data_IF_338877785077
#
_entry.id   IF_338877785077
#
_cell.length_a   1.000
_cell.length_b   1.000
_cell.length_c   1.000
_cell.angle_alpha   90.00
_cell.angle_beta   90.00
_cell.angle_gamma   90.00
#
_symmetry.space_group_name_H-M   'P 1'
#
loop_
_entity.id
_entity.type
_entity.pdbx_description
1 polymer ?
#
# COMPACT_ATOMS: atom_id res chain seq x y z
N UNK A 1 -23.81 -46.14 -26.72
CA UNK A 1 -24.12 -44.99 -26.70
C UNK A 1 -24.49 -44.37 -26.02
N UNK A 2 -23.78 -43.20 -25.48
CA UNK A 2 -23.76 -42.18 -23.90
C UNK A 2 -23.20 -42.92 -23.07
N UNK A 3 -21.87 -41.95 -22.58
CA UNK A 3 -21.68 -41.32 -21.53
C UNK A 3 -19.94 -41.16 -21.69
N UNK A 4 -19.85 -40.12 -22.22
CA UNK A 4 -18.80 -39.79 -22.23
C UNK A 4 -18.45 -38.37 -22.78
N UNK A 5 -19.45 -37.52 -21.82
CA UNK A 5 -18.96 -36.42 -21.69
C UNK A 5 -18.66 -35.53 -20.13
N UNK A 6 -16.97 -35.92 -19.91
CA UNK A 6 -16.36 -35.44 -18.98
C UNK A 6 -16.91 -33.88 -18.64
N UNK A 7 -16.89 -33.82 -17.73
CA UNK A 7 -17.23 -32.29 -17.27
C UNK A 7 -15.66 -31.72 -17.59
N UNK A 8 -15.87 -30.79 -18.50
CA UNK A 8 -14.66 -29.13 -18.15
C UNK A 8 -15.27 -28.46 -17.25
N UNK A 9 -14.60 -28.57 -16.64
CA UNK A 9 -14.54 -27.61 -14.83
C UNK A 9 -14.34 -26.64 -15.65
N UNK A 10 -14.88 -25.65 -15.73
CA UNK A 10 -14.40 -24.56 -15.92
C UNK A 10 -13.53 -23.71 -15.03
N UNK A 11 -12.16 -23.93 -15.17
CA UNK A 11 -11.17 -23.05 -14.69
C UNK A 11 -11.20 -21.53 -15.03
N UNK A 12 -12.20 -21.32 -14.14
CA UNK A 12 -12.74 -19.36 -14.53
C UNK A 12 -11.57 -18.70 -13.52
N UNK A 13 -10.21 -18.85 -14.14
CA UNK A 13 -9.43 -17.89 -13.24
C UNK A 13 -9.79 -16.07 -13.80
N UNK A 14 -10.66 -15.88 -13.46
CA UNK A 14 -11.41 -14.61 -13.55
C UNK A 14 -9.76 -13.49 -13.63
N UNK A 15 -8.89 -13.36 -14.49
CA UNK A 15 -7.69 -12.63 -14.67
C UNK A 15 -8.34 -10.86 -15.01
N UNK A 16 -7.89 -10.38 -13.73
CA UNK A 16 -8.34 -8.81 -13.85
C UNK A 16 -7.71 -8.09 -15.05
N UNK A 17 -8.56 -7.76 -16.10
CA UNK A 17 -8.38 -6.95 -17.29
C UNK A 17 -8.63 -5.83 -17.20
N UNK A 18 -7.73 -4.51 -17.64
CA UNK A 18 -8.21 -3.24 -18.07
C UNK A 18 -8.20 -3.12 -19.62
N UNK A 19 -9.54 -2.07 -20.16
CA UNK A 19 -9.47 -2.11 -21.63
C UNK A 19 -8.88 -0.79 -21.63
N UNK A 20 -7.95 -0.40 -22.78
CA UNK A 20 -7.64 1.04 -23.40
C UNK A 20 -8.53 2.00 -23.87
N UNK A 21 -9.74 1.08 -24.49
CA UNK A 21 -10.88 1.87 -24.96
C UNK A 21 -11.18 3.05 -25.05
N UNK A 22 -11.35 3.45 -24.18
CA UNK A 22 -11.65 5.32 -23.42
C UNK A 22 -10.92 5.82 -23.03
N UNK A 23 -9.63 5.28 -22.37
CA UNK A 23 -8.40 5.71 -21.55
C UNK A 23 -8.34 7.07 -22.18
N UNK A 24 -8.05 8.24 -21.43
CA UNK A 24 -7.64 9.84 -21.86
C UNK A 24 -6.56 9.37 -22.44
N UNK A 25 -5.25 8.50 -22.14
CA UNK A 25 -4.23 8.89 -22.12
C UNK A 25 -4.34 7.22 -23.20
N UNK A 26 -4.77 6.79 -24.07
CA UNK A 26 -4.68 6.04 -24.97
C UNK A 26 -4.41 7.04 -26.29
N UNK A 27 -3.09 6.44 -27.01
CA UNK A 27 -2.71 7.29 -28.54
C UNK A 27 -3.16 6.66 -29.47
N UNK A 28 -3.86 7.11 -30.32
CA UNK A 28 -4.81 6.08 -31.77
C UNK A 28 -4.02 7.23 -33.06
N UNK A 29 -3.58 6.47 -33.99
CA UNK A 29 -3.64 6.75 -35.15
C UNK A 29 -4.74 6.76 -35.98
N UNK A 30 -5.87 7.46 -36.46
CA UNK A 30 -7.08 6.81 -37.14
C UNK A 30 -7.87 6.37 -36.00
N UNK A 31 -8.39 5.07 -36.22
CA UNK A 31 -9.12 4.07 -35.22
C UNK A 31 -8.04 3.03 -34.78
N UNK A 32 -6.74 3.03 -34.86
CA UNK A 32 -6.14 1.63 -34.26
C UNK A 32 -5.35 2.51 -32.86
N UNK A 33 -5.54 1.65 -31.70
CA UNK A 33 -4.46 2.69 -30.38
C UNK A 33 -2.90 2.01 -30.96
N UNK A 34 -2.02 2.93 -31.31
CA UNK A 34 -0.91 2.87 -31.11
C UNK A 34 0.20 2.99 -29.62
N UNK A 35 -0.31 3.65 -28.68
CA UNK A 35 0.74 3.65 -27.69
C UNK A 35 -0.41 3.80 -26.28
N UNK A 36 0.42 4.74 -25.33
CA UNK A 36 -0.16 5.33 -24.07
C UNK A 36 1.18 6.56 -23.72
N UNK A 37 0.03 7.83 -23.84
CA UNK A 37 0.88 8.96 -22.97
C UNK A 37 1.49 8.76 -21.92
N UNK A 38 1.21 7.81 -21.30
CA UNK A 38 2.08 7.69 -19.96
C UNK A 38 3.08 6.69 -19.72
N UNK A 39 3.65 6.39 -20.80
CA UNK A 39 4.49 5.16 -21.02
C UNK A 39 4.54 3.92 -20.76
N UNK A 40 3.41 3.68 -20.46
CA UNK A 40 2.80 2.22 -20.19
C UNK A 40 3.12 0.63 -20.79
N UNK A 41 2.81 1.11 -21.98
CA UNK A 41 3.08 0.06 -22.70
C UNK A 41 4.58 -0.78 -22.67
N UNK A 42 5.27 0.14 -22.26
CA UNK A 42 6.78 -0.51 -22.71
C UNK A 42 7.11 -0.89 -20.51
N UNK A 43 6.00 -0.51 -19.65
CA UNK A 43 6.18 -1.07 -18.43
C UNK A 43 5.57 -2.29 -18.61
N UNK A 44 4.37 -2.46 -19.24
CA UNK A 44 3.42 -3.92 -19.32
C UNK A 44 4.67 -4.69 -19.92
N UNK A 45 5.68 -4.21 -21.31
CA UNK A 45 6.23 -5.44 -22.13
C UNK A 45 7.67 -5.92 -21.08
N UNK A 46 8.56 -4.84 -20.05
CA UNK A 46 9.34 -5.19 -19.58
C UNK A 46 8.95 -6.56 -18.24
N UNK A 47 7.35 -6.19 -17.61
CA UNK A 47 6.75 -7.10 -16.63
C UNK A 47 6.11 -8.19 -17.26
N UNK A 48 6.14 -8.67 -18.56
CA UNK A 48 5.65 -9.71 -19.36
C UNK A 48 4.19 -9.51 -19.30
N UNK A 49 3.54 -8.56 -18.84
CA UNK A 49 2.24 -8.46 -19.20
C UNK A 49 1.68 -8.03 -20.35
N UNK A 50 0.69 -9.44 -20.38
CA UNK A 50 0.12 -9.76 -22.03
C UNK A 50 -1.16 -8.13 -22.49
N UNK A 51 -0.57 -7.92 -23.59
CA UNK A 51 -1.33 -7.20 -24.31
C UNK A 51 -2.49 -7.48 -25.53
N UNK A 52 -3.60 -7.69 -25.43
CA UNK A 52 -4.10 -8.36 -26.09
C UNK A 52 -5.05 -7.17 -27.16
N UNK A 53 -4.66 -7.48 -28.41
CA UNK A 53 -5.50 -6.84 -29.51
C UNK A 53 -7.05 -6.85 -29.51
N UNK A 54 -7.72 -5.88 -29.43
CA UNK A 54 -9.52 -6.23 -29.58
C UNK A 54 -10.03 -5.12 -30.70
N UNK A 55 -10.94 -5.08 -30.74
CA UNK A 55 -11.64 -4.06 -31.89
C UNK A 55 -13.00 -4.22 -31.53
N UNK A 56 -13.88 -2.80 -31.50
CA UNK A 56 -14.80 -2.89 -31.63
C UNK A 56 -15.68 -2.07 -32.95
N UNK A 57 -16.59 -1.69 -33.43
CA UNK A 57 -17.38 -1.39 -34.95
C UNK A 57 -16.41 -0.08 -34.95
N UNK A 58 -15.59 0.61 -34.44
CA UNK A 58 -15.12 1.86 -34.13
C UNK A 58 -13.62 1.88 -34.26
N UNK A 59 -12.91 1.33 -33.17
CA UNK A 59 -11.30 1.51 -33.26
C UNK A 59 -10.74 -0.23 -32.54
N UNK A 60 -9.45 -0.41 -33.13
CA UNK A 60 -8.93 -1.32 -32.49
C UNK A 60 -8.45 -0.66 -31.07
N UNK A 61 -8.25 -1.48 -30.13
CA UNK A 61 -7.38 -0.96 -28.62
C UNK A 61 -7.25 -2.15 -28.58
N UNK A 62 -5.99 -1.87 -26.92
CA UNK A 62 -5.40 -3.10 -26.24
C UNK A 62 -6.15 -3.04 -24.82
N UNK A 63 -6.96 -4.65 -25.12
CA UNK A 63 -6.95 -5.04 -23.29
C UNK A 63 -5.92 -5.57 -22.55
N UNK A 64 -5.22 -5.14 -21.43
CA UNK A 64 -4.20 -5.29 -20.48
C UNK A 64 -4.73 -6.18 -19.82
N UNK A 65 -4.11 -7.65 -19.37
CA UNK A 65 -3.98 -8.77 -18.39
C UNK A 65 -3.64 -8.41 -17.20
N UNK A 66 -3.75 -7.00 -16.91
CA UNK A 66 -3.55 -6.45 -15.57
C UNK A 66 -4.93 -5.22 -15.23
N UNK A 67 -5.10 -5.04 -13.68
CA UNK A 67 -5.11 -3.60 -13.21
C UNK A 67 -4.46 -2.53 -13.87
N UNK A 68 -4.41 -1.32 -14.65
CA UNK A 68 -3.65 -0.29 -15.12
C UNK A 68 -3.64 0.85 -14.11
N UNK A 69 -3.21 0.93 -13.39
CA UNK A 69 -3.56 2.24 -12.06
C UNK A 69 -3.71 3.90 -12.94
N UNK A 70 -3.11 3.83 -13.67
CA UNK A 70 -3.33 5.12 -14.73
C UNK A 70 -4.43 4.94 -15.55
N UNK A 71 -5.79 4.38 -15.98
CA UNK A 71 -6.86 4.34 -16.68
C UNK A 71 -7.48 5.24 -15.76
N UNK A 72 -7.78 6.27 -17.30
CA UNK A 72 -9.31 7.33 -16.62
C UNK A 72 -9.69 7.44 -17.70
N UNK A 73 -11.30 7.26 -17.21
CA UNK A 73 -12.34 7.59 -18.47
C UNK A 73 -12.42 8.93 -18.92
N UNK A 74 -13.15 9.12 -20.17
CA UNK A 74 -13.35 10.77 -20.99
C UNK A 74 -13.57 11.71 -20.02
N UNK A 75 -14.76 11.24 -19.11
CA UNK A 75 -15.35 12.27 -18.14
C UNK A 75 -14.43 12.91 -17.12
N UNK A 76 -13.68 11.72 -16.80
CA UNK A 76 -12.71 12.59 -15.86
C UNK A 76 -11.04 13.54 -16.86
N UNK A 77 -11.16 12.98 -18.21
CA UNK A 77 -10.47 13.38 -18.54
C UNK A 77 -11.27 15.30 -18.88
N UNK A 78 -12.32 15.62 -19.10
CA UNK A 78 -12.97 16.40 -19.59
C UNK A 78 -12.76 17.74 -18.22
N UNK A 79 -12.79 17.14 -16.92
CA UNK A 79 -12.60 17.41 -15.62
C UNK A 79 -11.13 18.60 -15.49
N UNK A 80 -10.40 17.92 -16.50
CA UNK A 80 -8.86 18.05 -15.77
C UNK A 80 -8.43 18.25 -17.14
N UNK A 81 -8.81 18.86 -18.39
CA UNK A 81 -8.29 19.23 -19.81
C UNK A 81 -6.82 20.01 -19.68
N UNK A 82 -5.75 19.45 -19.81
CA UNK A 82 -4.48 20.00 -19.77
C UNK A 82 -3.63 19.83 -18.95
N UNK A 83 -4.13 19.15 -17.88
CA UNK A 83 -3.71 18.66 -16.68
C UNK A 83 -3.78 17.69 -16.39
N UNK A 84 -3.94 16.47 -17.49
CA UNK A 84 -4.19 15.36 -16.75
C UNK A 84 -3.13 14.51 -15.97
N UNK A 85 -1.91 14.41 -16.80
CA UNK A 85 -0.51 13.86 -15.92
C UNK A 85 -0.27 14.61 -15.00
N UNK A 86 -0.82 15.93 -14.71
CA UNK A 86 0.02 16.73 -13.43
C UNK A 86 -0.93 15.80 -11.84
N UNK A 87 -2.44 15.73 -12.59
CA UNK A 87 -3.65 15.38 -12.00
C UNK A 87 -3.49 13.99 -11.53
N UNK A 88 -2.76 13.17 -12.54
CA UNK A 88 -2.63 11.84 -12.04
C UNK A 88 -1.47 11.21 -11.26
N UNK A 89 -0.39 12.43 -11.43
CA UNK A 89 1.11 11.99 -10.67
C UNK A 89 0.35 12.58 -9.01
N UNK A 90 -0.59 13.23 -8.71
CA UNK A 90 -1.17 13.69 -7.29
C UNK A 90 -1.51 12.69 -7.11
N UNK A 91 -2.75 12.27 -7.56
CA UNK A 91 -3.42 11.05 -7.42
C UNK A 91 -2.85 9.82 -6.93
N UNK A 92 -1.67 9.90 -7.28
CA UNK A 92 -0.61 8.88 -7.14
C UNK A 92 0.28 9.08 -6.15
N UNK A 93 0.07 9.56 -5.58
CA UNK A 93 0.84 9.84 -4.07
C UNK A 93 0.39 8.60 -3.17
N UNK A 94 1.26 8.30 -2.31
CA UNK A 94 0.50 7.03 -1.48
C UNK A 94 0.11 7.30 -0.59
N UNK A 95 -1.48 6.98 -0.81
CA UNK A 95 -2.17 7.13 0.50
C UNK A 95 -1.84 6.16 2.13
N UNK A 96 -1.82 6.77 2.86
CA UNK A 96 -1.26 5.85 3.75
C UNK A 96 -2.04 6.35 5.60
N UNK A 97 -1.61 5.56 6.69
CA UNK A 97 -1.80 6.07 7.95
C UNK A 97 -0.58 5.79 8.78
N UNK A 98 -0.08 6.15 9.77
CA UNK A 98 0.97 6.12 10.28
C UNK A 98 0.82 5.31 11.75
N UNK A 99 1.39 4.34 12.41
CA UNK A 99 1.08 3.37 13.52
C UNK A 99 2.67 3.96 14.45
N UNK A 100 2.45 4.44 15.43
CA UNK A 100 3.91 4.44 15.99
C UNK A 100 3.62 4.07 17.23
N UNK A 101 5.05 3.39 17.94
CA UNK A 101 4.38 2.51 19.02
C UNK A 101 5.44 2.90 19.70
N UNK A 102 4.83 3.49 21.47
CA UNK A 102 5.90 3.95 22.12
C UNK A 102 5.76 2.99 23.53
N UNK A 103 7.09 2.66 23.90
CA UNK A 103 7.06 1.59 24.95
C UNK A 103 8.59 2.10 25.81
N UNK A 104 8.82 1.15 26.89
CA UNK A 104 9.97 1.85 27.82
C UNK A 104 11.20 1.78 27.06
N UNK A 105 11.52 1.32 25.93
CA UNK A 105 13.11 1.25 25.17
C UNK A 105 12.86 2.55 23.82
N UNK A 106 11.70 2.63 23.74
CA UNK A 106 11.29 3.44 22.65
C UNK A 106 10.38 4.77 23.51
N UNK A 107 10.81 5.80 24.21
CA UNK A 107 9.88 6.40 24.41
C UNK A 107 9.57 7.32 23.59
N UNK A 108 8.59 8.32 24.37
CA UNK A 108 8.01 9.40 23.71
C UNK A 108 8.84 10.72 23.19
N UNK A 109 10.04 10.73 24.03
CA UNK A 109 11.42 11.51 23.42
C UNK A 109 12.11 11.23 22.27
N UNK A 110 11.57 10.39 21.53
CA UNK A 110 11.92 10.07 20.45
C UNK A 110 10.77 10.55 19.31
N UNK A 111 9.83 10.47 19.56
CA UNK A 111 8.62 9.95 18.84
C UNK A 111 8.79 12.02 17.77
N UNK A 112 8.97 12.92 18.23
CA UNK A 112 9.59 14.04 16.84
C UNK A 112 10.28 13.46 16.21
N UNK A 113 11.42 13.00 16.60
CA UNK A 113 12.56 12.32 15.39
C UNK A 113 11.30 11.55 14.10
N UNK A 114 11.02 10.80 15.13
CA UNK A 114 10.07 9.83 13.89
C UNK A 114 9.20 10.56 13.05
N UNK A 115 8.37 11.53 13.49
CA UNK A 115 7.06 12.83 12.50
C UNK A 115 8.51 13.15 11.66
N UNK A 116 9.30 14.31 12.15
CA UNK A 116 10.53 14.52 11.21
C UNK A 116 10.35 13.64 10.08
N UNK A 117 10.91 12.61 10.11
CA UNK A 117 11.20 11.61 9.54
C UNK A 117 10.33 11.36 8.41
N UNK A 118 8.92 11.41 8.79
CA UNK A 118 7.87 11.35 8.10
C UNK A 118 7.37 12.00 7.43
N UNK A 119 7.76 13.35 7.84
CA UNK A 119 6.94 14.74 7.10
C UNK A 119 7.69 15.25 5.88
N UNK A 120 9.20 14.80 6.49
CA UNK A 120 9.93 14.61 5.25
C UNK A 120 9.86 13.71 3.62
N UNK A 121 8.74 12.79 3.88
CA UNK A 121 8.21 12.38 2.43
C UNK A 121 7.49 13.00 1.53
N UNK A 122 7.39 12.12 0.34
CA UNK A 122 6.64 13.10 -0.78
C UNK A 122 5.36 13.06 -0.30
N UNK A 123 4.62 12.49 0.53
CA UNK A 123 3.31 12.04 0.71
C UNK A 123 3.12 11.79 2.16
N UNK A 124 2.39 12.83 3.39
CA UNK A 124 2.22 12.52 4.91
C UNK A 124 0.93 11.58 4.98
N UNK A 125 1.17 11.04 5.91
CA UNK A 125 -0.30 10.24 6.85
C UNK A 125 -1.12 11.13 6.73
N UNK A 126 -2.55 10.30 6.36
CA UNK A 126 -3.60 10.89 6.73
C UNK A 126 -4.08 11.09 8.11
N UNK A 127 -3.47 9.86 9.20
CA UNK A 127 -4.15 9.72 10.04
C UNK A 127 -2.52 8.86 10.86
N UNK A 128 -2.54 9.31 12.25
CA UNK A 128 -1.56 8.73 13.00
C UNK A 128 -2.34 7.97 14.46
N UNK A 129 -2.09 6.72 14.43
CA UNK A 129 -2.21 6.20 15.56
C UNK A 129 -1.05 5.26 16.48
N UNK A 130 -1.52 6.18 17.69
CA UNK A 130 -0.06 5.96 18.75
C UNK A 130 -0.53 4.69 19.99
N UNK A 131 0.11 3.98 19.65
CA UNK A 131 0.06 2.54 20.50
C UNK A 131 1.34 2.95 21.51
N UNK A 132 0.68 2.78 22.78
CA UNK A 132 1.08 3.40 24.26
C UNK A 132 1.27 2.13 24.78
N UNK A 133 2.43 0.66 24.82
CA UNK A 133 3.22 -0.09 25.44
C UNK A 133 3.74 -0.29 26.50
N UNK A 134 3.08 0.25 27.82
CA UNK A 134 3.67 0.01 29.04
C UNK A 134 4.34 1.51 29.53
N UNK A 135 3.62 2.51 30.01
CA UNK A 135 3.85 3.72 30.79
C UNK A 135 4.19 3.36 32.14
N UNK A 136 5.21 3.82 32.60
CA UNK A 136 5.28 4.58 33.89
C UNK A 136 4.43 5.84 34.21
N UNK A 137 4.27 7.28 33.16
CA UNK A 137 3.66 8.05 32.79
C UNK A 137 2.28 7.90 32.60
N UNK A 138 1.64 8.59 32.82
CA UNK A 138 0.19 8.63 32.17
C UNK A 138 0.26 8.80 31.18
N UNK A 139 -0.92 8.07 30.38
CA UNK A 139 -1.23 7.98 29.02
C UNK A 139 -1.79 9.58 29.15
N UNK A 140 -2.82 10.55 29.88
CA UNK A 140 -2.88 11.88 29.13
C UNK A 140 -1.85 12.65 28.85
N UNK A 141 -0.39 12.86 29.84
CA UNK A 141 0.66 13.22 29.60
C UNK A 141 1.25 13.23 27.87
N UNK A 142 0.94 12.25 27.54
CA UNK A 142 1.49 11.66 26.31
C UNK A 142 1.00 12.40 25.44
N UNK A 143 -0.46 12.27 25.81
CA UNK A 143 -1.69 12.76 24.70
C UNK A 143 -1.40 14.84 24.79
N UNK A 144 -1.10 15.00 25.66
CA UNK A 144 -1.26 16.54 25.59
C UNK A 144 0.20 17.08 24.91
N UNK A 145 1.38 16.58 25.33
CA UNK A 145 2.86 16.64 24.50
C UNK A 145 2.71 16.32 22.54
N UNK A 146 2.08 15.71 23.21
CA UNK A 146 1.54 15.21 21.11
C UNK A 146 0.56 16.16 20.25
N UNK A 147 -0.01 16.57 21.10
CA UNK A 147 -1.44 17.46 20.34
C UNK A 147 -0.24 18.98 20.40
N UNK A 148 0.47 19.36 21.18
CA UNK A 148 1.16 20.79 21.38
C UNK A 148 2.58 20.29 19.95
N UNK A 149 2.72 19.26 19.89
CA UNK A 149 3.99 18.56 19.03
C UNK A 149 2.96 18.61 17.59
N UNK A 150 2.46 18.32 17.27
CA UNK A 150 1.35 18.61 15.81
C UNK A 150 1.03 20.40 15.57
N UNK A 151 0.56 20.65 16.61
CA UNK A 151 -0.06 21.85 16.85
C UNK A 151 1.37 23.22 16.31
N UNK A 152 2.38 22.94 16.64
CA UNK A 152 3.63 23.35 16.51
C UNK A 152 3.86 23.83 15.06
N UNK A 153 3.87 22.09 14.40
CA UNK A 153 3.98 21.96 12.94
C UNK A 153 3.43 22.45 11.98
N UNK A 154 2.26 22.72 12.17
CA UNK A 154 1.25 23.33 11.42
C UNK A 154 0.35 22.21 10.71
N UNK A 155 0.55 21.02 11.47
CA UNK A 155 0.00 19.56 10.63
C UNK A 155 -1.23 19.51 11.13
N UNK A 156 -2.18 19.25 10.20
CA UNK A 156 -3.50 18.73 10.16
C UNK A 156 -3.65 17.25 10.01
N UNK A 157 -3.73 16.23 10.82
CA UNK A 157 -3.58 14.75 10.75
C UNK A 157 -4.33 14.45 11.73
N UNK A 158 -5.29 13.70 11.49
CA UNK A 158 -5.99 12.97 12.43
C UNK A 158 -5.40 11.73 13.37
N UNK A 159 -5.87 11.64 14.19
CA UNK A 159 -5.01 10.78 15.69
C UNK A 159 -5.87 10.18 16.75
N UNK A 160 -5.48 8.69 16.91
CA UNK A 160 -5.80 8.16 17.49
C UNK A 160 -4.87 7.61 18.30
N UNK A 161 -4.66 7.43 19.83
CA UNK A 161 -4.20 6.93 21.23
C UNK A 161 -5.00 5.67 21.41
N UNK A 162 -4.03 4.64 21.50
CA UNK A 162 -4.01 3.27 22.06
C UNK A 162 -3.25 3.14 22.90
N UNK A 163 -4.05 2.83 24.23
CA UNK A 163 -3.29 2.49 25.17
C UNK A 163 -3.21 0.72 25.65
N UNK A 164 -2.24 0.25 25.80
CA UNK A 164 -2.32 -1.52 25.75
C UNK A 164 -2.48 -1.48 27.20
N UNK A 165 -2.64 -2.46 28.19
CA UNK A 165 -2.77 -2.93 29.16
C UNK A 165 -1.38 -3.84 29.60
N UNK A 166 -1.55 -4.00 30.74
CA UNK A 166 -0.45 -4.87 31.21
C UNK A 166 -0.04 -6.17 31.11
N UNK A 167 -1.78 -6.50 30.80
CA UNK A 167 -1.98 -7.87 30.61
C UNK A 167 -1.77 -8.44 29.29
N UNK A 168 -1.04 -7.60 28.33
CA UNK A 168 -0.97 -7.96 26.76
C UNK A 168 0.31 -8.60 26.51
N UNK A 169 0.24 -9.57 27.33
CA UNK A 169 0.83 -10.61 26.71
C UNK A 169 0.26 -11.30 26.08
N UNK A 170 0.15 -11.21 24.66
CA UNK A 170 -0.39 -11.97 23.23
C UNK A 170 0.13 -13.12 23.45
N UNK A 171 -1.14 -14.14 24.19
CA UNK A 171 -1.36 -15.49 24.43
C UNK A 171 -1.05 -16.18 23.28
N UNK A 172 -0.71 -15.69 21.74
CA UNK A 172 -0.43 -16.57 20.90
C UNK A 172 0.46 -15.81 19.83
N UNK A 173 1.45 -14.59 20.55
CA UNK A 173 2.54 -14.27 19.68
C UNK A 173 3.91 -14.15 20.07
N UNK A 174 4.46 -15.07 19.62
CA UNK A 174 6.19 -14.95 20.34
C UNK A 174 6.14 -13.70 19.80
N UNK A 175 6.33 -12.56 19.46
CA UNK A 175 6.48 -11.19 18.92
C UNK A 175 5.71 -10.20 19.48
N UNK A 176 6.17 -9.59 20.62
CA UNK A 176 5.20 -8.51 21.14
C UNK A 176 4.60 -7.62 20.47
N UNK A 177 5.56 -7.04 19.45
CA UNK A 177 5.26 -6.04 18.43
C UNK A 177 4.53 -6.03 17.19
N UNK A 178 3.99 -6.91 16.54
CA UNK A 178 3.38 -7.82 16.01
C UNK A 178 1.77 -8.21 16.72
N UNK A 179 1.96 -8.32 17.71
CA UNK A 179 0.36 -8.49 18.37
C UNK A 179 0.20 -6.71 18.87
N UNK A 180 0.97 -6.29 19.30
CA UNK A 180 0.67 -4.29 18.78
C UNK A 180 -0.16 -3.92 18.02
N UNK A 181 0.71 -4.24 16.57
CA UNK A 181 0.32 -4.18 15.15
C UNK A 181 -1.30 -4.40 14.93
N UNK A 182 -1.12 -6.06 15.44
CA UNK A 182 -3.14 -6.18 15.16
C UNK A 182 -3.32 -5.77 16.09
N UNK A 183 -3.36 -5.42 17.02
CA UNK A 183 -4.21 -4.44 18.48
C UNK A 183 -4.68 -2.54 17.44
N UNK A 184 -4.06 -2.24 17.20
CA UNK A 184 -4.34 -0.92 16.72
C UNK A 184 -4.47 -0.43 15.06
N UNK A 185 -4.63 -2.04 14.45
CA UNK A 185 -5.03 -2.95 13.23
C UNK A 185 -6.89 -1.66 13.13
N UNK A 186 -7.46 -2.15 13.90
CA UNK A 186 -8.89 -1.81 13.93
C UNK A 186 -8.98 -0.24 13.41
N UNK A 187 -8.29 0.89 14.18
CA UNK A 187 -7.92 2.06 14.02
C UNK A 187 -7.37 2.78 12.20
N UNK A 188 -7.10 1.69 11.80
CA UNK A 188 -6.28 2.43 10.52
C UNK A 188 -7.51 1.98 9.40
N UNK A 189 -7.66 3.32 8.10
CA UNK A 189 -8.51 3.50 7.66
C UNK A 189 -8.45 2.33 6.15
N UNK A 190 -9.45 2.05 5.11
CA UNK A 190 -8.50 2.04 4.00
C UNK A 190 -7.02 2.56 2.93
N UNK A 191 -6.46 1.65 2.64
CA UNK A 191 -5.13 2.21 2.07
C UNK A 191 -4.01 1.20 2.43
N UNK A 192 -2.70 2.20 3.02
CA UNK A 192 -1.76 1.21 3.62
C UNK A 192 -1.89 1.91 4.72
N UNK A 193 -0.74 0.88 5.93
CA UNK A 193 -0.16 1.43 6.74
C UNK A 193 1.05 1.62 7.15
N UNK A 194 1.81 2.19 7.78
CA UNK A 194 3.16 2.10 8.18
C UNK A 194 3.26 1.95 9.79
N UNK A 195 3.80 1.30 9.88
CA UNK A 195 4.32 1.18 11.52
C UNK A 195 5.76 1.66 11.94
N UNK A 196 6.38 2.23 12.60
CA UNK A 196 7.33 2.55 13.54
C UNK A 196 7.81 2.30 15.09
N UNK A 197 8.30 2.21 15.80
CA UNK A 197 8.97 2.77 17.22
C UNK A 197 9.29 4.23 17.27
N UNK A 198 8.77 4.82 18.20
CA UNK A 198 9.85 6.25 18.40
C UNK A 198 10.70 6.51 18.85
N UNK A 199 11.47 7.42 18.06
CA UNK A 199 12.62 7.68 17.75
C UNK A 199 13.28 7.07 16.69
N UNK A 200 12.66 6.19 15.87
CA UNK A 200 12.78 5.86 14.37
C UNK A 200 12.56 6.15 13.35
N UNK A 201 13.01 6.06 12.48
CA UNK A 201 13.05 6.89 11.23
C UNK A 201 12.55 6.23 10.40
N UNK A 202 11.53 6.75 9.21
CA UNK A 202 11.53 6.26 8.10
C UNK A 202 12.58 6.43 6.77
N UNK A 203 12.90 5.26 5.91
CA UNK A 203 13.98 5.39 5.01
C UNK A 203 13.86 6.42 4.24
N UNK A 204 14.35 7.33 4.08
CA UNK A 204 14.56 8.95 3.08
C UNK A 204 13.48 7.83 1.36
N UNK A 205 13.05 8.75 0.99
CA UNK A 205 11.89 8.59 -0.54
C UNK A 205 11.43 7.04 -0.19
N UNK A 206 10.83 6.40 0.76
CA UNK A 206 10.14 5.50 1.01
C UNK A 206 8.80 5.43 0.62
N UNK A 207 7.97 6.30 0.60
CA UNK A 207 6.93 6.74 0.20
C UNK A 207 6.73 6.47 -1.07
N UNK A 208 7.59 7.51 -2.07
CA UNK A 208 7.66 7.60 -3.51
C UNK A 208 8.42 6.02 -4.00
N UNK A 209 9.37 5.51 -3.28
CA UNK A 209 9.97 4.33 -4.11
C UNK A 209 8.31 3.50 -4.01
N UNK A 210 7.72 3.05 -2.67
CA UNK A 210 6.85 2.19 -2.53
C UNK A 210 5.22 2.34 -4.31
N UNK A 211 5.46 4.02 -4.04
CA UNK A 211 4.14 3.98 -4.50
C UNK A 211 4.83 4.09 -6.35
N UNK A 212 5.97 4.51 -6.69
CA UNK A 212 6.47 4.06 -7.74
C UNK A 212 6.35 2.76 -8.35
N UNK A 213 6.66 1.94 -7.78
CA UNK A 213 6.73 0.22 -7.41
C UNK A 213 5.06 0.06 -7.80
N UNK A 214 4.26 0.25 -7.10
CA UNK A 214 2.82 0.08 -7.73
C UNK A 214 2.31 0.31 -8.96
N UNK A 215 2.43 1.82 -8.61
CA UNK A 215 1.43 2.83 -9.81
C UNK A 215 2.55 3.14 -10.77
N UNK A 216 3.78 3.12 -11.25
CA UNK A 216 4.97 3.26 -12.32
C UNK A 216 5.03 2.02 -12.72
N UNK A 217 5.41 0.94 -11.87
CA UNK A 217 5.92 -0.36 -12.44
C UNK A 217 4.72 -1.32 -12.23
N UNK A 218 3.91 -1.12 -11.67
CA UNK A 218 2.83 -2.16 -11.87
C UNK A 218 2.86 -3.55 -11.28
N UNK A 219 3.62 -3.24 -9.97
CA UNK A 219 3.68 -3.98 -9.00
C UNK A 219 2.60 -4.42 -7.69
N UNK A 220 2.13 -5.73 -7.66
CA UNK A 220 1.07 -5.52 -6.43
C UNK A 220 2.19 -5.79 -5.74
N UNK A 221 1.86 -4.98 -4.24
CA UNK A 221 3.05 -4.60 -3.31
C UNK A 221 2.31 -5.11 -2.17
N UNK A 222 1.38 -5.77 -1.63
CA UNK A 222 0.76 -5.54 -0.57
C UNK A 222 1.48 -5.38 1.00
N UNK A 223 2.14 -5.74 0.90
CA UNK A 223 2.99 -6.09 2.45
C UNK A 223 4.52 -6.11 2.20
N UNK A 224 5.05 -4.79 2.99
CA UNK A 224 6.46 -4.79 2.73
C UNK A 224 6.84 -4.82 4.32
N UNK A 225 8.08 -5.73 4.34
CA UNK A 225 8.64 -6.23 5.85
C UNK A 225 9.35 -4.69 6.42
N UNK A 226 9.73 -4.88 7.62
CA UNK A 226 9.93 -3.69 7.96
C UNK A 226 11.51 -3.85 8.10
N UNK A 227 12.16 -3.08 8.15
CA UNK A 227 13.78 -3.01 7.72
C UNK A 227 14.65 -3.36 9.14
N UNK A 228 13.85 -3.32 10.34
CA UNK A 228 14.58 -3.29 11.68
C UNK A 228 13.71 -3.77 12.45
N UNK A 229 12.96 -5.25 12.69
CA UNK A 229 12.31 -5.88 13.52
C UNK A 229 10.69 -4.65 12.43
N UNK A 230 9.54 -4.54 13.40
CA UNK A 230 8.75 -3.73 12.48
C UNK A 230 8.78 -2.27 11.94
N UNK A 231 10.00 -1.58 12.55
CA UNK A 231 9.91 -0.33 11.73
C UNK A 231 10.43 -0.60 10.43
N UNK A 232 8.94 0.54 9.34
CA UNK A 232 9.07 0.26 8.11
C UNK A 232 7.72 -0.25 7.88
N UNK A 233 7.38 -1.68 8.85
CA UNK A 233 6.59 -2.36 7.81
C UNK A 233 5.40 -1.35 7.57
N UNK A 234 4.73 -1.76 6.04
CA UNK A 234 3.93 -1.47 4.84
C UNK A 234 2.94 -2.40 4.66
N UNK A 235 1.63 -2.22 5.12
CA UNK A 235 0.75 -3.00 4.87
C UNK A 235 -0.42 -2.60 4.31
N UNK A 236 -1.20 -2.83 3.14
CA UNK A 236 -2.42 -2.40 2.78
C UNK A 236 -3.67 -3.37 3.60
N UNK A 237 -4.27 -1.91 4.57
CA UNK A 237 -5.36 -2.32 5.40
C UNK A 237 -5.97 -3.29 4.80
N UNK A 238 -6.45 -3.44 3.46
CA UNK A 238 -7.67 -4.14 2.60
C UNK A 238 -6.79 -5.95 2.77
N UNK A 239 -5.78 -6.23 2.63
CA UNK A 239 -5.02 -7.38 2.72
C UNK A 239 -4.95 -7.79 4.01
N UNK A 240 -5.01 -6.81 4.94
CA UNK A 240 -5.23 -7.53 6.47
C UNK A 240 -6.48 -7.73 6.69
N UNK A 241 -7.30 -7.10 6.33
CA UNK A 241 -8.68 -7.69 6.47
C UNK A 241 -9.12 -8.90 5.98
N UNK A 242 -8.48 -9.43 4.65
CA UNK A 242 -8.75 -10.74 4.38
C UNK A 242 -8.14 -11.56 4.90
N UNK A 243 -6.71 -11.52 5.59
CA UNK A 243 -6.12 -12.09 5.87
C UNK A 243 -6.51 -12.59 7.75
N UNK A 244 -7.59 -12.00 8.16
CA UNK A 244 -8.04 -12.55 9.24
C UNK A 244 -8.14 -11.15 10.26
N UNK A 245 -7.88 -9.85 9.73
CA UNK A 245 -7.51 -8.84 10.65
C UNK A 245 -7.27 -9.18 11.61
N UNK A 246 -7.22 -8.95 13.25
CA UNK A 246 -6.79 -8.96 14.17
C UNK A 246 -7.01 -10.33 15.22
N UNK A 247 -7.27 -11.40 14.28
CA UNK A 247 -7.62 -12.49 14.90
C UNK A 247 -6.36 -13.95 14.80
N UNK A 248 -6.70 -14.51 15.54
CA UNK A 248 -6.12 -15.89 15.59
C UNK A 248 -4.49 -15.83 15.70
N UNK A 249 -3.85 -15.20 14.56
CA UNK A 249 -1.73 -15.49 14.64
C UNK A 249 -1.30 -14.05 14.58
N UNK A 250 -0.54 -13.86 14.03
CA UNK A 250 0.30 -12.25 13.49
C UNK A 250 0.22 -12.16 11.86
N UNK A 251 0.64 -11.14 11.74
CA UNK A 251 0.56 -10.83 10.25
C UNK A 251 1.40 -11.24 9.22
N UNK A 252 2.65 -11.32 9.87
CA UNK A 252 3.81 -12.53 9.21
C UNK A 252 3.23 -13.78 9.16
N UNK A 253 2.83 -14.72 9.97
CA UNK A 253 2.45 -15.87 9.80
C UNK A 253 1.09 -15.94 8.69
N UNK A 254 0.30 -15.33 8.91
CA UNK A 254 -0.89 -15.02 8.24
C UNK A 254 -0.50 -14.54 6.79
N UNK A 255 0.05 -13.39 6.36
CA UNK A 255 1.01 -13.64 4.88
C UNK A 255 1.78 -14.55 4.43
N UNK A 256 2.10 -15.91 5.41
CA UNK A 256 3.16 -16.73 4.37
C UNK A 256 2.22 -17.45 4.54
N UNK A 257 1.11 -17.90 5.44
CA UNK A 257 0.70 -18.74 5.12
C UNK A 257 -0.84 -18.86 4.04
N UNK A 258 -1.07 -17.97 3.59
CA UNK A 258 -1.72 -17.12 2.08
C UNK A 258 -1.03 -17.48 1.30
N UNK A 259 0.43 -16.63 1.24
CA UNK A 259 1.27 -17.04 0.29
C UNK A 259 1.62 -18.69 -0.42
N UNK A 260 1.77 -19.35 0.35
CA UNK A 260 1.57 -20.95 0.27
C UNK A 260 0.62 -21.32 -0.73
N UNK A 261 -0.82 -21.03 0.11
CA UNK A 261 -1.72 -21.43 -0.35
C UNK A 261 -2.29 -20.91 -2.07
N UNK A 262 -2.20 -19.73 -2.38
CA UNK A 262 -2.16 -18.74 -3.44
C UNK A 262 -1.49 -18.94 -4.30
N UNK A 263 -0.51 -18.99 -4.06
CA UNK A 263 1.05 -19.10 -4.84
C UNK A 263 0.95 -17.55 -5.19
N UNK A 264 0.64 -17.17 -4.27
CA UNK A 264 0.79 -15.66 -4.44
C UNK A 264 2.05 -14.74 -3.81
N UNK A 265 3.15 -13.94 -4.89
CA UNK A 265 4.14 -13.28 -4.27
C UNK A 265 3.35 -12.04 -3.54
N UNK A 266 3.45 -12.03 -2.33
CA UNK A 266 2.55 -10.93 -1.56
C UNK A 266 3.29 -10.01 -0.51
N UNK A 267 4.37 -10.56 -0.38
CA UNK A 267 5.72 -10.37 0.65
C UNK A 267 6.43 -9.55 -0.11
N UNK A 268 7.35 -8.57 0.19
CA UNK A 268 8.31 -7.41 0.04
C UNK A 268 9.21 -6.82 1.10
N UNK A 269 10.58 -6.95 0.88
CA UNK A 269 11.14 -6.03 1.37
C UNK A 269 11.76 -4.99 0.85
N UNK A 270 12.21 -4.13 1.94
CA UNK A 270 11.86 -2.92 1.57
C UNK A 270 13.18 -2.51 0.21
N UNK A 271 14.52 -3.34 0.62
CA UNK A 271 15.56 -3.01 -0.42
C UNK A 271 14.72 -3.91 -2.18
N UNK A 272 14.10 -4.50 -1.87
CA UNK A 272 13.31 -4.56 -3.48
C UNK A 272 12.50 -3.68 -4.00
N UNK A 273 11.63 -3.27 -2.96
CA UNK A 273 10.80 -1.74 -3.24
C UNK A 273 11.95 -0.70 -4.51
N UNK A 274 12.95 -0.12 -3.00
CA UNK A 274 14.24 0.33 -3.72
C UNK A 274 14.51 0.16 -5.08
N UNK A 275 15.00 -1.07 -5.41
CA UNK A 275 15.61 -2.14 -6.69
C UNK A 275 14.61 -1.69 -7.69
N UNK A 276 13.10 -1.87 -7.29
CA UNK A 276 12.45 -1.34 -8.50
C UNK A 276 12.28 0.28 -8.93
N UNK A 277 12.05 1.04 -7.69
CA UNK A 277 12.11 2.13 -7.44
C UNK A 277 13.13 2.80 -8.61
N UNK A 278 14.10 2.15 -8.31
CA UNK A 278 15.65 2.60 -9.26
C UNK A 278 15.60 1.79 -10.89
N UNK A 279 15.40 0.74 -10.84
CA UNK A 279 15.32 0.15 -11.98
C UNK A 279 14.28 0.02 -12.82
N UNK A 280 13.16 -0.13 -11.99
CA UNK A 280 11.95 -0.62 -12.66
C UNK A 280 11.81 -2.67 -12.62
N UNK A 281 12.78 -2.59 -11.96
CA UNK A 281 12.98 -4.06 -11.87
C UNK A 281 13.08 -4.77 -10.61
N UNK A 282 12.83 -6.21 -10.71
CA UNK A 282 12.78 -6.93 -9.33
C UNK A 282 14.20 -7.61 -9.10
#
# INVERSE_FOLDING_TARGET
>A
MNSSNQKVENDINEILVTSCKDCVFAEYEGQTQTGCKMGKFDVFDKRGIEKIPAEDFIKEFFVIKATCFHYRPPEWGDVYEGVEEKRVKKESLLKYSLGIIIDSDHPFSGFEKTIDSVLTQDSHPKKIVIAVNDLEKPATEIIENYKLFLEEKNVDIETNIVTLTRDFHSVDYEDVDLGIVDEIFTKFPNGYYVILKSGMELRPDSTKALSTAIIHHQYSVPIVTGFDGINGLTVQAMVHKILGGSRHFNLNKKAKDFQEFDNLNIIRNWDEIFKIYQTGEL
#
